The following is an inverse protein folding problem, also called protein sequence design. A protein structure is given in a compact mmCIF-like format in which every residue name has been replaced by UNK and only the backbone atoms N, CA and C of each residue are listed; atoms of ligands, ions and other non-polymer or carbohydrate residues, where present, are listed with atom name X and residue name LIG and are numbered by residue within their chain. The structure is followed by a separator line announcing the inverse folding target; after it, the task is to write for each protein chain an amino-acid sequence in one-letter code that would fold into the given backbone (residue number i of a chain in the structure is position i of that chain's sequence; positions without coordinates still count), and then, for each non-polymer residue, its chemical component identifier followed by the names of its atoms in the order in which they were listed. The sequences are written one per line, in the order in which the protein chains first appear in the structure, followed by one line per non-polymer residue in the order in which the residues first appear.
data_IF_973559066174
#
_entry.id   IF_973559066174
#
_cell.length_a   1.000
_cell.length_b   1.000
_cell.length_c   1.000
_cell.angle_alpha   90.00
_cell.angle_beta   90.00
_cell.angle_gamma   90.00
#
_symmetry.space_group_name_H-M   'P 1'
#
loop_
_entity.id
_entity.type
_entity.pdbx_description
1 polymer ?
#
# COMPACT_ATOMS: atom_id res chain seq x y z
N UNK A 1 -2.00 -13.81 -47.52
CA UNK A 1 -2.40 -14.83 -48.20
C UNK A 1 -1.92 -16.22 -47.17
N UNK A 2 -2.50 -17.06 -46.88
CA UNK A 2 -1.93 -18.71 -46.20
C UNK A 2 -3.35 -19.26 -45.37
N UNK A 3 -4.26 -19.97 -46.08
CA UNK A 3 -5.14 -21.03 -45.67
C UNK A 3 -5.74 -20.82 -44.52
N UNK A 4 -7.30 -20.82 -44.59
CA UNK A 4 -8.46 -21.37 -44.38
C UNK A 4 -7.90 -23.01 -44.03
N UNK A 5 -7.62 -23.47 -43.15
CA UNK A 5 -7.75 -24.28 -42.44
C UNK A 5 -9.60 -25.40 -42.45
N UNK A 6 -10.02 -25.65 -43.64
CA UNK A 6 -10.90 -26.56 -44.08
C UNK A 6 -11.35 -27.85 -42.54
N UNK A 7 -12.42 -27.11 -41.93
CA UNK A 7 -12.67 -28.06 -40.76
C UNK A 7 -13.94 -29.45 -41.63
N UNK A 8 -13.24 -30.19 -41.00
CA UNK A 8 -13.42 -31.41 -41.42
C UNK A 8 -14.38 -32.09 -40.50
N UNK A 9 -15.80 -32.07 -40.12
CA UNK A 9 -16.62 -32.74 -39.30
C UNK A 9 -15.96 -34.22 -39.06
N UNK A 10 -15.26 -34.54 -38.19
CA UNK A 10 -15.20 -36.12 -37.85
C UNK A 10 -15.40 -36.12 -36.49
N UNK A 11 -16.36 -37.51 -36.25
CA UNK A 11 -16.68 -37.54 -35.06
C UNK A 11 -15.46 -37.69 -34.24
N UNK A 12 -15.91 -37.12 -33.03
CA UNK A 12 -14.70 -37.12 -31.96
C UNK A 12 -15.07 -38.52 -31.67
N UNK A 13 -14.00 -39.54 -31.48
CA UNK A 13 -14.14 -40.72 -30.52
C UNK A 13 -14.15 -40.59 -28.87
N UNK A 14 -14.64 -40.92 -28.41
CA UNK A 14 -14.69 -40.75 -26.36
C UNK A 14 -13.32 -40.76 -26.56
N UNK A 15 -12.45 -41.57 -26.94
CA UNK A 15 -11.19 -41.58 -26.85
C UNK A 15 -10.49 -40.00 -26.83
N UNK A 16 -10.90 -39.17 -27.90
CA UNK A 16 -10.37 -37.77 -28.41
C UNK A 16 -11.24 -36.81 -27.38
N UNK A 17 -12.41 -37.31 -26.97
CA UNK A 17 -12.88 -36.06 -25.83
C UNK A 17 -12.10 -36.56 -24.77
N UNK A 18 -11.43 -37.88 -24.14
CA UNK A 18 -10.95 -38.43 -23.01
C UNK A 18 -9.91 -37.83 -22.95
N UNK A 19 -8.91 -37.71 -23.80
CA UNK A 19 -7.59 -37.14 -23.87
C UNK A 19 -7.62 -34.79 -24.07
N UNK A 20 -9.11 -34.79 -24.88
CA UNK A 20 -9.31 -33.29 -24.37
C UNK A 20 -9.57 -33.15 -23.02
N UNK A 21 -9.97 -33.75 -22.02
CA UNK A 21 -10.52 -33.61 -20.61
C UNK A 21 -9.47 -33.96 -20.25
N UNK A 22 -8.00 -35.27 -20.22
CA UNK A 22 -6.79 -35.04 -19.80
C UNK A 22 -6.05 -33.79 -20.09
N UNK A 23 -5.73 -33.61 -21.00
CA UNK A 23 -4.90 -32.21 -21.43
C UNK A 23 -5.50 -30.93 -20.62
N UNK A 24 -6.67 -30.86 -20.13
CA UNK A 24 -7.67 -29.61 -19.62
C UNK A 24 -7.11 -30.08 -17.80
N UNK A 25 -6.04 -30.97 -17.48
CA UNK A 25 -6.10 -31.04 -16.15
C UNK A 25 -4.90 -30.64 -16.42
N UNK A 26 -3.87 -30.11 -17.28
CA UNK A 26 -2.56 -30.08 -16.99
C UNK A 26 -2.45 -28.04 -16.76
N UNK A 27 -3.44 -27.76 -16.43
CA UNK A 27 -3.23 -25.77 -16.10
C UNK A 27 -1.68 -26.16 -15.58
N UNK A 28 -0.89 -25.31 -16.01
CA UNK A 28 0.67 -24.77 -15.26
C UNK A 28 0.12 -24.65 -13.75
N UNK A 29 -0.04 -24.86 -12.46
CA UNK A 29 -0.25 -23.82 -11.35
C UNK A 29 0.66 -22.66 -11.90
N UNK A 30 0.04 -21.59 -12.14
CA UNK A 30 0.22 -20.18 -11.93
C UNK A 30 1.16 -20.00 -10.85
N UNK A 31 2.39 -19.76 -10.47
CA UNK A 31 3.18 -19.45 -9.67
C UNK A 31 3.04 -18.16 -9.35
N UNK A 32 1.40 -18.56 -8.78
CA UNK A 32 0.86 -16.94 -8.03
C UNK A 32 2.55 -16.19 -7.29
N UNK A 33 2.95 -15.28 -8.05
CA UNK A 33 3.36 -14.15 -7.14
C UNK A 33 3.08 -13.57 -6.29
N UNK A 34 3.37 -13.95 -4.39
CA UNK A 34 2.37 -13.33 -3.74
C UNK A 34 2.47 -12.04 -3.74
N UNK A 35 0.68 -11.60 -3.56
CA UNK A 35 0.32 -10.31 -3.65
C UNK A 35 1.59 -9.72 -2.87
N UNK A 36 1.53 -8.22 -3.75
CA UNK A 36 2.43 -7.49 -2.92
C UNK A 36 2.27 -6.57 -2.99
N UNK A 37 2.03 -5.91 -1.63
CA UNK A 37 1.31 -4.65 -1.04
C UNK A 37 2.48 -3.87 -0.77
N UNK A 38 2.46 -2.50 -1.65
CA UNK A 38 3.44 -1.22 -2.22
C UNK A 38 2.80 -0.28 -1.16
N UNK A 39 3.65 -0.06 0.10
CA UNK A 39 3.30 1.76 0.71
C UNK A 39 4.31 2.54 0.55
N UNK A 40 4.15 3.63 0.87
CA UNK A 40 4.81 4.93 0.76
C UNK A 40 4.96 5.09 1.93
N UNK A 41 6.28 5.81 2.39
CA UNK A 41 6.58 6.80 4.02
C UNK A 41 7.05 8.05 3.51
N UNK A 42 6.43 8.78 3.37
CA UNK A 42 6.17 10.23 3.51
C UNK A 42 6.84 10.95 4.54
N UNK A 43 8.19 11.57 4.78
CA UNK A 43 8.57 11.98 6.43
C UNK A 43 8.91 13.88 5.44
N UNK A 44 8.21 14.62 6.41
CA UNK A 44 8.37 16.14 5.91
C UNK A 44 8.69 16.45 7.02
N UNK A 45 10.35 17.43 6.82
CA UNK A 45 11.33 18.05 8.10
C UNK A 45 10.82 17.52 9.53
N UNK A 46 11.29 16.13 9.43
CA UNK A 46 11.35 15.20 10.46
C UNK A 46 12.86 14.93 10.46
N UNK A 47 13.21 14.64 11.81
CA UNK A 47 14.82 13.71 11.45
C UNK A 47 15.19 13.13 11.19
N UNK A 48 16.69 12.65 10.58
CA UNK A 48 16.77 11.85 9.79
C UNK A 48 16.68 10.31 10.17
N UNK A 49 15.20 9.28 9.77
CA UNK A 49 15.46 8.35 10.38
C UNK A 49 16.23 6.94 9.51
N UNK A 50 16.51 5.77 9.62
CA UNK A 50 17.42 5.01 8.77
C UNK A 50 16.12 4.31 8.05
N UNK A 51 16.20 3.94 6.45
CA UNK A 51 15.10 3.38 5.88
C UNK A 51 14.86 1.96 6.24
N UNK A 52 15.87 1.35 7.01
CA UNK A 52 15.97 -0.49 7.28
C UNK A 52 14.91 -0.25 9.08
N UNK A 53 14.42 0.93 9.14
CA UNK A 53 13.67 0.95 10.43
C UNK A 53 12.59 1.08 9.76
N UNK A 54 11.97 1.66 8.42
CA UNK A 54 11.15 1.74 7.77
C UNK A 54 10.08 0.61 7.36
N UNK A 55 11.22 -0.32 7.52
CA UNK A 55 10.54 -2.23 6.67
C UNK A 55 10.28 -2.71 7.87
N UNK A 56 9.09 -3.60 7.52
CA UNK A 56 8.77 -4.40 8.69
C UNK A 56 9.56 -5.59 8.56
N UNK A 57 9.61 -6.15 9.79
CA UNK A 57 10.54 -7.57 9.87
C UNK A 57 9.92 -8.68 8.96
N UNK A 58 10.22 -9.52 8.46
CA UNK A 58 10.15 -10.30 7.37
C UNK A 58 10.47 -11.60 7.72
N UNK A 59 9.16 -12.20 7.98
CA UNK A 59 9.14 -13.77 8.84
C UNK A 59 9.30 -14.38 7.63
N UNK A 60 9.76 -16.10 7.28
CA UNK A 60 10.11 -16.53 6.29
C UNK A 60 8.49 -17.66 6.62
N UNK A 61 7.78 -17.40 5.46
CA UNK A 61 6.89 -17.69 5.38
C UNK A 61 4.98 -16.54 5.30
N UNK A 62 6.02 -15.65 5.36
CA UNK A 62 4.76 -14.55 5.17
C UNK A 62 4.47 -14.75 3.93
N UNK A 63 2.81 -14.36 3.52
CA UNK A 63 1.72 -14.80 2.26
C UNK A 63 2.25 -13.67 1.63
N UNK A 64 2.18 -11.98 2.14
CA UNK A 64 2.22 -10.84 1.36
C UNK A 64 4.09 -10.33 0.93
N UNK A 65 4.69 -9.91 -0.05
CA UNK A 65 5.51 -9.28 -0.23
C UNK A 65 5.76 -7.55 0.10
N UNK A 66 6.05 -6.97 1.25
CA UNK A 66 6.14 -5.79 1.42
C UNK A 66 6.91 -4.76 0.49
N UNK A 67 6.37 -4.21 0.22
CA UNK A 67 7.65 -2.96 -0.75
C UNK A 67 7.49 -2.05 -0.03
N UNK A 68 8.16 -1.34 0.50
CA UNK A 68 8.22 0.24 1.23
C UNK A 68 9.12 1.31 0.33
N UNK A 69 8.60 2.39 0.19
CA UNK A 69 8.75 3.31 -1.00
C UNK A 69 9.12 4.86 -0.07
N UNK A 70 10.03 5.02 0.43
CA UNK A 70 10.64 6.16 1.08
C UNK A 70 10.42 7.70 0.10
N UNK A 71 10.16 8.66 0.64
CA UNK A 71 10.05 9.89 0.35
C UNK A 71 10.31 10.97 1.40
N UNK A 72 11.49 11.56 1.39
CA UNK A 72 11.90 12.66 2.14
C UNK A 72 11.36 14.42 1.23
N UNK A 73 10.76 14.96 2.24
CA UNK A 73 10.62 16.76 2.08
C UNK A 73 11.35 17.34 2.79
N UNK A 74 11.98 18.30 2.58
CA UNK A 74 12.26 19.95 3.19
C UNK A 74 11.37 20.77 3.68
N UNK A 75 9.90 20.53 2.99
CA UNK A 75 9.11 21.48 3.03
C UNK A 75 7.67 21.05 3.16
N UNK A 76 6.89 21.28 3.87
CA UNK A 76 5.80 21.00 4.07
C UNK A 76 4.64 21.74 3.70
N UNK A 77 4.33 22.58 3.13
CA UNK A 77 3.40 23.45 2.06
C UNK A 77 2.79 22.67 1.37
N UNK A 78 1.23 23.37 1.10
CA UNK A 78 0.74 22.39 0.68
C UNK A 78 0.61 22.05 -0.66
N UNK A 79 1.18 22.89 -1.82
CA UNK A 79 1.60 22.38 -3.13
C UNK A 79 2.84 21.29 -3.01
N UNK A 80 3.78 21.57 -2.28
CA UNK A 80 4.93 20.93 -2.46
C UNK A 80 4.32 19.32 -1.51
N UNK A 81 3.74 19.24 -0.85
CA UNK A 81 2.62 17.79 -0.90
C UNK A 81 2.26 17.30 -1.64
N UNK A 82 1.63 17.72 -2.31
CA UNK A 82 0.43 17.65 -3.22
C UNK A 82 1.35 17.17 -4.12
N UNK A 83 2.29 17.71 -5.04
CA UNK A 83 2.52 17.54 -6.06
C UNK A 83 3.99 16.56 -5.76
N UNK A 84 4.27 16.38 -4.72
CA UNK A 84 5.38 15.22 -4.54
C UNK A 84 4.79 13.78 -3.92
N UNK A 85 3.53 13.65 -3.55
CA UNK A 85 2.54 13.01 -3.11
C UNK A 85 2.14 12.36 -4.99
N UNK A 86 1.81 13.06 -5.51
CA UNK A 86 1.19 12.87 -6.90
C UNK A 86 2.35 12.42 -7.70
N UNK A 87 3.69 12.85 -7.93
CA UNK A 87 4.79 12.56 -8.52
C UNK A 87 5.32 10.95 -8.30
N UNK A 88 4.89 10.93 -6.56
CA UNK A 88 5.44 9.20 -6.12
C UNK A 88 4.37 8.67 -6.87
N UNK A 89 3.03 8.79 -6.75
CA UNK A 89 2.10 7.83 -7.67
C UNK A 89 1.70 7.38 -8.84
N UNK A 90 2.57 8.30 -9.71
CA UNK A 90 3.01 8.41 -10.95
C UNK A 90 3.77 7.34 -11.56
N UNK A 91 4.67 7.46 -10.30
CA UNK A 91 6.15 6.15 -10.46
C UNK A 91 5.70 4.71 -9.80
N UNK A 92 4.75 5.21 -8.82
CA UNK A 92 4.69 3.93 -8.16
C UNK A 92 2.99 3.75 -7.64
N UNK A 93 2.74 2.39 -8.29
CA UNK A 93 1.50 1.35 -7.81
C UNK A 93 1.39 1.17 -6.18
N UNK A 94 1.01 3.02 -5.39
CA UNK A 94 0.93 2.13 -3.88
C UNK A 94 -0.37 2.02 -3.66
N UNK A 95 -0.88 0.90 -2.57
CA UNK A 95 -1.74 0.79 -2.00
C UNK A 95 -2.02 1.68 -0.55
N UNK A 96 -1.26 2.64 0.47
CA UNK A 96 -1.35 3.21 0.86
C UNK A 96 0.08 4.23 1.58
N UNK A 97 -0.15 5.37 1.96
CA UNK A 97 0.57 6.37 2.59
C UNK A 97 0.60 6.36 3.84
N UNK A 98 1.77 6.48 4.50
CA UNK A 98 2.12 6.34 5.68
C UNK A 98 3.19 8.09 5.37
N UNK A 99 2.42 8.94 6.58
CA UNK A 99 2.60 10.42 6.80
C UNK A 99 3.30 10.65 8.00
N UNK A 100 4.70 11.25 7.96
CA UNK A 100 5.24 11.97 9.53
C UNK A 100 5.11 13.54 9.02
N UNK A 101 5.09 14.37 9.46
CA UNK A 101 5.93 15.72 9.66
C UNK A 101 6.25 16.04 10.79
N UNK A 102 7.49 17.03 10.84
CA UNK A 102 8.08 17.54 12.36
C UNK A 102 7.37 19.13 12.19
N UNK A 103 6.12 19.28 11.88
CA UNK A 103 5.68 20.57 12.30
C UNK A 103 4.39 20.19 13.42
N UNK A 104 4.16 21.28 13.99
CA UNK A 104 2.67 20.91 15.12
C UNK A 104 1.83 21.79 14.33
N UNK A 105 1.35 21.78 13.02
CA UNK A 105 0.14 22.48 12.07
C UNK A 105 -0.81 21.27 12.01
N UNK A 106 -1.72 21.60 12.49
CA UNK A 106 -3.10 21.20 12.04
C UNK A 106 -3.74 20.92 10.41
N UNK A 107 -2.76 21.78 9.80
CA UNK A 107 -3.29 21.98 8.29
C UNK A 107 -3.05 21.00 7.25
N UNK A 108 -1.79 20.35 8.27
CA UNK A 108 -1.30 19.13 7.13
C UNK A 108 -2.34 17.71 7.24
N UNK A 109 -2.97 17.95 8.41
CA UNK A 109 -4.00 16.68 8.64
C UNK A 109 -4.94 17.22 7.71
N UNK A 110 -5.53 18.50 7.23
CA UNK A 110 -6.44 18.69 6.23
C UNK A 110 -5.91 18.71 4.85
N UNK A 111 -5.30 19.17 4.57
CA UNK A 111 -3.90 18.50 3.03
C UNK A 111 -4.10 16.78 3.07
N UNK A 112 -3.69 16.31 3.72
CA UNK A 112 -3.60 14.44 3.51
C UNK A 112 -5.27 14.00 3.66
N UNK A 113 -6.42 14.57 4.00
CA UNK A 113 -7.64 14.57 4.12
C UNK A 113 -7.71 14.43 2.35
N UNK A 114 -7.78 15.49 2.31
CA UNK A 114 -7.97 15.52 0.90
C UNK A 114 -7.04 14.91 -0.38
N UNK A 115 -5.84 14.61 0.01
CA UNK A 115 -5.07 13.40 -1.01
C UNK A 115 -5.61 11.82 -0.94
N UNK A 116 -6.14 12.09 0.08
CA UNK A 116 -7.05 10.30 0.61
C UNK A 116 -8.32 10.30 -0.47
N UNK A 117 -8.93 11.39 -0.29
CA UNK A 117 -10.48 11.75 -1.29
C UNK A 117 -10.11 11.71 -2.04
N UNK A 118 -8.74 12.31 -3.06
CA UNK A 118 -8.49 12.53 -4.53
C UNK A 118 -7.86 11.15 -5.11
N UNK A 119 -6.83 10.45 -4.09
CA UNK A 119 -6.05 9.58 -4.83
C UNK A 119 -6.89 7.97 -4.14
N UNK A 120 -8.18 8.18 -4.20
CA UNK A 120 -8.75 7.26 -2.88
C UNK A 120 -7.78 6.25 -2.17
N UNK A 121 -6.81 6.82 -1.76
CA UNK A 121 -5.53 6.04 -1.21
C UNK A 121 -5.87 6.21 0.52
N UNK A 122 -5.95 4.86 1.13
CA UNK A 122 -5.75 5.11 2.73
C UNK A 122 -4.22 5.87 2.83
N UNK A 123 -4.74 7.14 3.63
CA UNK A 123 -3.73 7.92 4.07
C UNK A 123 -3.90 8.36 5.61
N UNK A 124 -2.50 8.26 6.07
CA UNK A 124 -2.39 7.78 7.73
C UNK A 124 -1.31 8.82 8.43
N UNK A 125 -1.58 9.58 8.84
CA UNK A 125 -0.57 10.41 9.86
C UNK A 125 0.13 9.96 10.87
N UNK A 126 0.88 10.53 11.27
CA UNK A 126 1.64 9.43 12.97
C UNK A 126 2.66 10.31 13.34
N UNK A 127 2.68 11.37 13.09
CA UNK A 127 3.70 12.21 13.61
C UNK A 127 3.47 13.36 13.61
N UNK A 128 4.17 14.80 13.97
CA UNK A 128 4.01 16.01 14.23
C UNK A 128 1.82 16.35 13.33
N UNK A 129 1.91 17.13 12.61
CA UNK A 129 1.02 17.97 12.26
C UNK A 129 -0.52 17.27 11.40
N UNK A 130 0.24 16.36 11.06
CA UNK A 130 -0.34 15.07 10.08
C UNK A 130 -1.40 13.91 11.08
N UNK A 131 -0.84 14.36 11.87
CA UNK A 131 -1.09 12.77 13.62
C UNK A 131 -2.14 13.73 14.10
N UNK A 132 -2.77 15.08 14.07
CA UNK A 132 -3.43 15.65 14.81
C UNK A 132 -4.88 15.41 14.74
N UNK A 133 -5.40 15.56 15.38
CA UNK A 133 -7.08 14.68 15.00
C UNK A 133 -8.23 15.72 14.69
N UNK A 134 -8.48 15.48 13.37
CA UNK A 134 -9.72 16.50 12.70
C UNK A 134 -10.96 16.06 13.00
N UNK A 135 -12.17 16.70 13.55
CA UNK A 135 -13.39 16.57 13.31
C UNK A 135 -13.93 15.58 12.22
N UNK A 136 -14.92 14.93 12.53
CA UNK A 136 -15.64 13.58 12.05
C UNK A 136 -15.38 13.53 10.88
N UNK A 137 -14.64 12.37 10.21
CA UNK A 137 -14.66 11.93 9.30
C UNK A 137 -15.67 10.52 8.86
N UNK A 138 -16.88 10.82 8.55
CA UNK A 138 -18.06 9.79 8.13
C UNK A 138 -17.47 8.59 7.19
N UNK A 139 -16.73 7.28 8.18
CA UNK A 139 -17.05 5.95 7.34
C UNK A 139 -15.84 5.96 7.41
N UNK A 140 -14.78 5.65 8.09
CA UNK A 140 -13.75 5.14 7.67
C UNK A 140 -13.14 5.31 9.28
N UNK A 141 -13.50 5.12 10.27
CA UNK A 141 -13.38 4.61 11.38
C UNK A 141 -12.80 3.68 11.87
N UNK A 142 -12.33 2.62 11.03
CA UNK A 142 -11.20 1.59 11.18
C UNK A 142 -10.00 1.93 11.72
N UNK A 143 -9.66 3.35 10.46
CA UNK A 143 -7.90 3.50 11.07
C UNK A 143 -7.54 4.34 11.75
N UNK A 144 -8.95 4.81 12.28
CA UNK A 144 -8.19 6.04 13.58
C UNK A 144 -8.47 4.69 15.07
N UNK A 145 -8.80 4.18 15.21
CA UNK A 145 -9.13 3.04 16.36
C UNK A 145 -7.89 3.21 16.81
N UNK A 146 -7.08 2.04 16.09
CA UNK A 146 -5.47 1.28 16.30
C UNK A 146 -4.90 2.22 16.79
N UNK A 147 -4.77 4.04 16.07
CA UNK A 147 -3.67 5.15 16.48
C UNK A 147 -3.95 5.12 17.71
N UNK A 148 -5.23 5.38 18.16
CA UNK A 148 -5.64 6.39 19.68
C UNK A 148 -4.73 5.78 20.40
N UNK A 149 -3.98 4.58 21.27
CA UNK A 149 -2.90 3.90 21.50
C UNK A 149 -2.01 4.88 21.13
N UNK A 150 -1.19 5.10 19.98
CA UNK A 150 0.12 5.38 19.91
C UNK A 150 0.79 6.66 19.50
N UNK A 151 -0.24 7.17 19.16
CA UNK A 151 -0.38 8.75 19.39
C UNK A 151 0.03 9.42 20.34
N UNK A 152 -0.01 8.99 21.98
CA UNK A 152 0.10 9.19 22.93
C UNK A 152 1.65 9.30 23.34
N UNK A 153 2.47 8.89 22.69
CA UNK A 153 4.09 9.13 22.65
C UNK A 153 4.35 10.01 22.03
N UNK A 154 4.33 11.46 21.99
CA UNK A 154 5.33 12.74 21.44
C UNK A 154 6.92 12.80 21.21
N UNK A 155 7.32 11.65 22.54
CA UNK A 155 8.25 11.03 22.47
C UNK A 155 9.09 10.09 21.69
N UNK A 156 8.40 9.33 21.40
CA UNK A 156 8.63 7.94 20.52
C UNK A 156 9.10 7.88 19.11
N UNK A 157 9.68 7.55 19.21
CA UNK A 157 11.44 7.85 18.04
C UNK A 157 10.13 7.57 16.24
N UNK A 158 10.21 8.10 15.85
CA UNK A 158 9.70 8.33 14.45
C UNK A 158 9.06 6.68 13.67
N UNK A 159 10.54 6.41 13.47
CA UNK A 159 11.14 5.41 12.80
C UNK A 159 10.10 3.71 13.45
N UNK A 160 10.37 3.87 15.14
CA UNK A 160 9.46 2.99 15.62
C UNK A 160 8.08 3.08 15.46
N UNK A 161 7.38 4.11 15.92
CA UNK A 161 6.30 4.52 15.55
C UNK A 161 5.41 4.07 13.58
N UNK A 162 6.19 4.57 12.93
CA UNK A 162 6.21 3.98 11.23
C UNK A 162 6.64 2.79 11.48
N UNK A 163 6.98 1.84 11.67
CA UNK A 163 7.07 0.45 12.03
C UNK A 163 6.53 -0.41 12.03
N UNK A 164 5.92 -0.26 13.59
CA UNK A 164 4.45 -0.77 14.06
C UNK A 164 3.34 -0.19 13.10
N UNK A 165 3.25 0.69 12.89
CA UNK A 165 1.92 1.20 11.99
C UNK A 165 1.89 0.38 10.74
N UNK A 166 2.91 -0.01 10.18
CA UNK A 166 3.27 -0.50 8.65
C UNK A 166 2.98 -2.42 9.15
N UNK A 167 3.24 -2.65 10.33
CA UNK A 167 3.40 -4.08 10.94
C UNK A 167 1.43 -4.05 11.12
N UNK A 168 0.42 -3.43 11.47
CA UNK A 168 -0.85 -3.07 11.51
C UNK A 168 -1.24 -2.95 10.17
N UNK A 169 -0.65 -2.33 9.01
CA UNK A 169 -1.55 -2.33 7.61
C UNK A 169 -1.35 -3.61 7.18
N UNK A 170 -0.12 -4.17 7.21
CA UNK A 170 0.34 -6.00 6.80
C UNK A 170 -0.89 -6.86 7.36
N UNK A 171 -1.04 -6.69 8.59
CA UNK A 171 -1.69 -7.97 9.20
C UNK A 171 -3.44 -7.27 8.95
N UNK A 172 -3.95 -6.75 8.84
CA UNK A 172 -4.95 -5.83 8.37
C UNK A 172 -5.27 -6.13 6.93
N UNK A 173 -4.28 -6.45 5.78
CA UNK A 173 -3.92 -6.41 4.49
C UNK A 173 -4.39 -8.57 4.04
N UNK A 174 -4.45 -9.14 5.30
CA UNK A 174 -4.33 -10.49 5.31
C UNK A 174 -5.71 -11.09 5.74
N UNK A 175 -6.61 -10.07 6.47
CA UNK A 175 -7.99 -10.50 7.40
C UNK A 175 -8.84 -9.88 6.43
#
# INVERSE_FOLDING_TARGET
MSEVSRARNGMMGVAGWMLLLFSQMMMPVASQKPPALSVAVVMGQTRHVSDQLLRPPRRPGDPIDISVVTLRMNQTDPKTIVTQVCELLSRTRLHGIVFADGTDQEAIAQILDFLSVQTQLPVLGVHGGSSMIMADKNGRRLLLGAYKEMSYTRHADPGVVMQKCLCCCVHRSEV
#
